data_IF_754502782443
#
_entry.id   IF_754502782443
#
_cell.length_a   1.000
_cell.length_b   1.000
_cell.length_c   1.000
_cell.angle_alpha   90.00
_cell.angle_beta   90.00
_cell.angle_gamma   90.00
#
_symmetry.space_group_name_H-M   'P 1'
#
loop_
_entity.id
_entity.type
_entity.pdbx_description
1 polymer ?
#
# COMPACT_ATOMS: atom_id res chain seq x y z
N UNK A 1 -22.92 27.12 -4.59
CA UNK A 1 -22.72 26.03 -4.19
C UNK A 1 -21.47 25.03 -4.05
N UNK A 2 -20.45 24.81 -3.19
CA UNK A 2 -19.55 24.46 -3.32
C UNK A 2 -19.75 22.82 -2.87
N UNK A 3 -18.34 22.16 -3.73
CA UNK A 3 -18.47 21.11 -3.44
C UNK A 3 -17.89 19.84 -1.89
N UNK A 4 -17.58 21.42 -1.17
CA UNK A 4 -17.21 21.10 0.50
C UNK A 4 -18.12 20.74 0.66
N UNK A 5 -19.34 21.47 0.81
CA UNK A 5 -20.61 21.77 0.99
C UNK A 5 -21.75 20.37 1.28
N UNK A 6 -21.41 19.68 0.04
CA UNK A 6 -21.83 18.36 -0.30
C UNK A 6 -21.53 17.16 0.91
N UNK A 7 -22.55 16.84 1.29
CA UNK A 7 -22.32 15.93 2.28
C UNK A 7 -21.70 13.85 1.76
N UNK A 8 -20.71 13.62 2.53
CA UNK A 8 -19.43 12.82 2.38
C UNK A 8 -20.01 11.76 1.84
N UNK A 9 -21.44 11.32 1.45
CA UNK A 9 -21.84 10.17 0.76
C UNK A 9 -22.26 10.49 -0.86
N UNK A 10 -22.28 11.85 -0.92
CA UNK A 10 -22.15 12.56 -2.74
C UNK A 10 -21.35 12.27 -2.91
N UNK A 11 -20.46 12.86 -2.21
CA UNK A 11 -18.67 12.78 -2.78
C UNK A 11 -18.40 11.37 -2.87
N UNK A 12 -18.28 10.61 -2.08
CA UNK A 12 -17.91 9.58 -2.63
C UNK A 12 -18.73 8.60 -3.75
N UNK A 13 -20.03 9.05 -3.43
CA UNK A 13 -20.85 8.16 -5.53
C UNK A 13 -20.11 9.07 -6.28
N UNK A 14 -20.27 10.60 -6.36
CA UNK A 14 -19.15 11.11 -7.08
C UNK A 14 -17.30 10.70 -7.54
N UNK A 15 -16.23 10.90 -6.29
CA UNK A 15 -15.53 10.21 -6.42
C UNK A 15 -14.98 8.49 -7.19
N UNK A 16 -16.10 7.88 -6.50
CA UNK A 16 -15.73 6.68 -6.75
C UNK A 16 -15.65 6.36 -8.23
N UNK A 17 -15.74 7.05 -9.56
CA UNK A 17 -14.95 7.11 -10.39
C UNK A 17 -14.64 7.72 -11.35
N UNK A 18 -13.25 8.20 -10.32
CA UNK A 18 -11.70 9.08 -10.55
C UNK A 18 -11.29 7.95 -10.28
N UNK A 19 -10.44 7.43 -11.19
CA UNK A 19 -8.74 7.37 -11.30
C UNK A 19 -8.26 7.41 -9.78
N UNK A 20 -7.15 6.78 -8.92
CA UNK A 20 -6.60 6.72 -7.71
C UNK A 20 -6.37 7.89 -7.29
N UNK A 21 -5.55 8.81 -8.80
CA UNK A 21 -4.48 10.17 -8.37
C UNK A 21 -5.61 11.36 -8.45
N UNK A 22 -6.85 11.18 -9.56
CA UNK A 22 -7.90 12.49 -9.06
C UNK A 22 -8.35 12.23 -7.98
N UNK A 23 -8.80 11.02 -7.55
CA UNK A 23 -9.66 11.17 -6.08
C UNK A 23 -8.97 11.83 -5.33
N UNK A 24 -7.51 10.96 -5.11
CA UNK A 24 -6.53 11.30 -3.89
C UNK A 24 -6.79 13.02 -3.75
N UNK A 25 -6.54 13.91 -5.24
CA UNK A 25 -6.45 15.10 -4.93
C UNK A 25 -7.90 16.27 -4.98
N UNK A 26 -9.27 15.18 -5.47
CA UNK A 26 -10.46 15.79 -5.01
C UNK A 26 -10.83 15.62 -3.80
N UNK A 27 -10.34 14.51 -2.59
CA UNK A 27 -10.77 14.41 -1.16
C UNK A 27 -9.73 16.06 -0.85
N UNK A 28 -8.47 15.84 -0.94
CA UNK A 28 -7.61 16.75 -0.57
C UNK A 28 -8.16 18.19 -0.78
N UNK A 29 -8.75 18.35 -1.75
CA UNK A 29 -9.46 20.05 -2.57
C UNK A 29 -10.43 19.84 -1.88
N UNK A 30 -11.23 19.03 -1.37
CA UNK A 30 -12.55 18.98 -0.38
C UNK A 30 -12.25 19.42 0.86
N UNK A 31 -11.09 19.06 1.23
CA UNK A 31 -10.77 18.91 2.44
C UNK A 31 -10.66 17.54 3.93
N UNK A 32 -12.18 16.88 3.19
CA UNK A 32 -12.17 16.11 3.59
C UNK A 32 -11.96 14.26 3.56
N UNK A 33 -12.13 13.03 4.17
CA UNK A 33 -12.26 11.87 3.63
C UNK A 33 -13.39 11.23 3.37
N UNK A 34 -13.13 10.23 2.81
CA UNK A 34 -13.82 8.49 2.47
C UNK A 34 -13.93 8.44 3.74
N UNK A 35 -15.26 7.34 3.38
CA UNK A 35 -15.59 6.27 4.58
C UNK A 35 -14.81 5.32 4.16
N UNK A 36 -14.50 4.06 5.87
CA UNK A 36 -13.59 2.92 5.42
C UNK A 36 -14.65 2.25 4.44
N UNK A 37 -15.73 2.39 4.07
CA UNK A 37 -16.33 1.04 3.23
C UNK A 37 -15.96 1.80 2.13
N UNK A 38 -15.87 3.00 1.92
CA UNK A 38 -15.51 3.51 0.21
C UNK A 38 -14.16 3.19 -0.10
N UNK A 39 -13.41 3.66 1.29
CA UNK A 39 -11.57 2.87 0.75
C UNK A 39 -11.66 1.42 0.59
N UNK A 40 -12.12 0.84 1.32
CA UNK A 40 -12.58 -0.59 1.12
C UNK A 40 -13.06 -1.15 -0.61
N UNK A 41 -14.05 -0.44 -1.08
CA UNK A 41 -14.57 -0.71 -2.28
C UNK A 41 -13.61 -0.31 -3.33
N UNK A 42 -12.67 0.60 -3.32
CA UNK A 42 -11.61 1.52 -3.95
C UNK A 42 -10.90 0.46 -4.08
N UNK A 43 -9.72 -0.19 -2.69
CA UNK A 43 -8.75 -0.93 -3.02
C UNK A 43 -9.45 -2.50 -3.70
N UNK A 44 -10.51 -2.81 -3.66
CA UNK A 44 -11.45 -3.89 -4.19
C UNK A 44 -10.89 -3.33 -6.06
N UNK A 45 -11.37 -2.59 -6.59
CA UNK A 45 -11.43 -2.17 -7.34
C UNK A 45 -10.04 -2.02 -8.29
N UNK A 46 -9.16 -1.75 -7.35
CA UNK A 46 -7.38 -1.77 -7.89
C UNK A 46 -6.81 -3.15 -7.79
N UNK A 47 -7.51 -3.89 -7.15
CA UNK A 47 -6.87 -5.25 -6.99
C UNK A 47 -6.12 -5.51 -5.81
N UNK A 48 -6.11 -3.89 -4.61
CA UNK A 48 -5.46 -4.50 -3.15
C UNK A 48 -5.88 -5.19 -2.48
N UNK A 49 -4.88 -5.87 -1.48
CA UNK A 49 -6.09 -6.72 -0.04
C UNK A 49 -5.37 -6.30 0.85
N UNK A 50 -5.92 -6.24 2.00
CA UNK A 50 -5.59 -5.78 2.91
C UNK A 50 -4.60 -6.78 4.06
N UNK A 51 -3.67 -6.61 4.59
CA UNK A 51 -3.06 -7.67 5.07
C UNK A 51 -3.08 -7.86 6.52
N UNK A 52 -4.17 -8.73 7.53
CA UNK A 52 -4.27 -8.83 8.97
C UNK A 52 -3.00 -8.84 9.37
N UNK A 53 -3.17 -7.79 10.51
CA UNK A 53 -1.93 -7.26 11.51
C UNK A 53 -0.83 -6.52 11.14
N UNK A 54 -1.55 -6.03 9.39
CA UNK A 54 -0.53 -4.90 9.00
C UNK A 54 -0.57 -3.75 8.59
N UNK A 55 -2.23 -3.66 7.86
CA UNK A 55 -3.04 -2.15 7.71
C UNK A 55 -4.18 -2.01 8.81
N UNK A 56 -4.02 -0.99 9.30
CA UNK A 56 -5.07 -0.26 9.89
C UNK A 56 -6.65 -0.20 9.68
N UNK A 57 -6.41 0.70 8.38
CA UNK A 57 -7.19 1.32 8.04
C UNK A 57 -7.15 0.89 6.26
N UNK A 58 -8.33 1.16 5.13
CA UNK A 58 -8.01 1.00 4.19
C UNK A 58 -7.55 1.98 3.18
N UNK A 59 -7.26 3.13 3.71
CA UNK A 59 -7.08 4.78 3.18
C UNK A 59 -5.08 4.23 3.02
N UNK A 60 -4.86 3.83 4.04
CA UNK A 60 -2.71 3.76 4.15
C UNK A 60 -2.61 2.53 3.07
N UNK A 61 -3.43 1.40 3.07
CA UNK A 61 -3.14 0.69 1.40
C UNK A 61 -3.11 1.23 0.43
N UNK A 62 -4.00 2.24 0.65
CA UNK A 62 -3.90 2.94 -1.00
C UNK A 62 -2.99 3.95 -1.21
N UNK A 63 -2.61 4.58 0.38
CA UNK A 63 -1.57 5.95 0.31
C UNK A 63 -0.66 5.13 -0.39
N UNK A 64 -0.16 3.61 0.66
CA UNK A 64 0.99 2.88 0.30
C UNK A 64 1.24 2.62 -1.02
N UNK A 65 0.70 2.14 -1.70
CA UNK A 65 0.32 1.68 -3.04
C UNK A 65 0.60 2.34 -3.77
N UNK A 66 0.18 3.97 -3.93
CA UNK A 66 0.45 4.78 -4.63
C UNK A 66 2.17 5.59 -4.68
N UNK A 67 2.39 5.65 -3.29
CA UNK A 67 4.08 6.41 -2.92
C UNK A 67 4.46 4.62 -3.65
N UNK A 68 4.47 3.65 -3.26
CA UNK A 68 5.14 2.84 -3.89
C UNK A 68 5.48 2.78 -5.60
N UNK A 69 4.62 3.07 -6.55
CA UNK A 69 4.26 3.36 -7.91
C UNK A 69 4.70 4.31 -7.87
N UNK A 70 5.15 5.78 -7.13
CA UNK A 70 5.38 6.90 -7.43
C UNK A 70 7.18 6.56 -7.30
N UNK A 71 7.79 5.58 -6.76
CA UNK A 71 8.95 5.28 -6.47
C UNK A 71 9.47 6.32 -5.64
N UNK A 72 8.20 6.02 -4.43
CA UNK A 72 8.66 7.06 -3.21
C UNK A 72 8.46 6.20 -2.22
N UNK A 73 9.83 5.14 -1.63
CA UNK A 73 9.80 4.04 -0.48
C UNK A 73 9.13 4.47 0.47
N UNK A 74 8.15 4.03 1.18
CA UNK A 74 7.75 4.47 2.27
C UNK A 74 8.02 3.12 3.41
N UNK A 75 9.04 3.43 4.61
CA UNK A 75 8.64 1.88 4.94
C UNK A 75 7.59 1.61 5.91
N UNK A 76 7.04 0.35 5.76
CA UNK A 76 6.43 -0.24 6.44
C UNK A 76 7.22 -0.91 8.16
N UNK A 77 7.01 -0.41 9.27
CA UNK A 77 7.91 -1.23 9.77
C UNK A 77 6.46 -2.42 11.02
N UNK A 78 6.97 -3.57 10.87
CA UNK A 78 6.22 -4.67 10.79
C UNK A 78 6.73 -5.08 12.40
N UNK A 79 5.60 -4.85 13.12
CA UNK A 79 5.28 -5.18 14.21
C UNK A 79 5.00 -6.78 14.46
N UNK A 80 6.01 -7.22 14.49
CA UNK A 80 5.71 -9.00 14.92
C UNK A 80 4.88 -9.36 16.19
N UNK A 81 4.34 -9.66 16.32
CA UNK A 81 3.37 -9.74 17.81
C UNK A 81 3.98 -10.78 18.31
N UNK A 82 4.84 -10.40 19.61
CA UNK A 82 5.91 -11.00 20.17
C UNK A 82 6.30 -12.42 19.50
N UNK A 83 7.53 -13.10 19.06
CA UNK A 83 8.34 -13.80 19.85
C UNK A 83 9.68 -13.58 19.67
N UNK A 84 11.11 -13.51 19.99
CA UNK A 84 11.97 -13.58 19.62
C UNK A 84 12.73 -12.62 18.58
N UNK A 85 13.51 -11.98 18.90
CA UNK A 85 14.04 -11.24 18.18
C UNK A 85 15.00 -12.11 17.28
N UNK A 86 13.93 -11.92 16.42
CA UNK A 86 14.96 -12.56 15.07
C UNK A 86 16.00 -11.19 14.35
N UNK A 87 17.14 -11.45 14.82
CA UNK A 87 18.36 -10.27 14.44
C UNK A 87 17.85 -10.85 12.27
N UNK A 88 17.25 -9.88 11.82
CA UNK A 88 16.75 -9.59 10.66
C UNK A 88 18.33 -9.59 9.67
N UNK A 89 19.03 -10.62 9.06
CA UNK A 89 20.04 -10.39 8.09
C UNK A 89 19.76 -9.13 7.21
N UNK A 90 18.86 -8.86 7.26
CA UNK A 90 18.89 -7.73 5.72
C UNK A 90 19.08 -6.74 5.77
N UNK A 91 19.09 -6.02 7.67
CA UNK A 91 19.51 -5.14 7.47
C UNK A 91 21.20 -4.52 7.44
N UNK A 92 21.97 -6.01 7.28
CA UNK A 92 23.71 -5.74 6.71
C UNK A 92 23.24 -5.73 5.22
N UNK A 93 22.45 -5.92 4.30
CA UNK A 93 22.48 -6.09 3.00
C UNK A 93 22.29 -5.04 2.18
N UNK A 94 21.24 -4.09 3.20
CA UNK A 94 21.02 -2.62 2.55
C UNK A 94 22.04 -1.51 2.72
N UNK A 95 23.32 -1.89 3.11
CA UNK A 95 24.35 -0.51 3.14
C UNK A 95 25.92 -1.58 2.72
N UNK A 96 25.77 -1.98 1.78
CA UNK A 96 26.98 -2.91 0.70
C UNK A 96 26.58 -2.35 -0.49
N UNK A 97 27.67 -1.26 -0.98
CA UNK A 97 27.66 -0.54 -2.24
C UNK A 97 27.28 -1.13 -3.75
N UNK A 98 26.27 0.36 -4.52
CA UNK A 98 25.81 -0.01 -5.98
C UNK A 98 26.26 -0.82 -6.65
N UNK A 99 27.62 -1.06 -6.52
CA UNK A 99 28.31 -1.68 -8.05
C UNK A 99 28.29 -3.21 -8.09
N UNK A 100 27.66 -4.05 -7.27
CA UNK A 100 27.42 -5.82 -7.31
C UNK A 100 26.34 -6.29 -7.24
N UNK A 101 25.53 -5.15 -8.01
CA UNK A 101 24.06 -5.99 -8.68
C UNK A 101 24.15 -6.15 -10.44
N UNK A 102 24.62 -7.20 -10.52
CA UNK A 102 24.41 -7.77 -12.35
C UNK A 102 24.19 -8.58 -12.11
N UNK A 103 24.85 -10.21 -11.41
CA UNK A 103 24.45 -11.67 -11.35
C UNK A 103 23.87 -12.28 -10.86
N UNK A 104 23.72 -12.14 -9.42
CA UNK A 104 23.26 -12.75 -8.58
C UNK A 104 21.61 -12.92 -8.11
N UNK A 105 20.58 -11.97 -8.62
CA UNK A 105 18.95 -12.27 -8.67
C UNK A 105 18.23 -13.17 -9.30
N UNK A 106 19.14 -13.63 -9.87
CA UNK A 106 17.97 -14.70 -10.98
C UNK A 106 17.76 -15.99 -10.02
N UNK A 107 18.52 -16.45 -9.20
CA UNK A 107 18.88 -17.90 -8.29
C UNK A 107 18.16 -18.04 -7.81
N UNK A 108 17.66 -16.74 -6.73
CA UNK A 108 17.01 -16.21 -5.32
C UNK A 108 15.41 -16.43 -5.65
N UNK A 109 14.84 -15.69 -6.63
CA UNK A 109 13.73 -15.46 -7.10
C UNK A 109 12.15 -16.64 -7.42
N UNK A 110 13.46 -17.93 -7.44
CA UNK A 110 13.06 -19.36 -8.09
C UNK A 110 12.50 -20.23 -6.71
N UNK A 111 13.15 -20.10 -5.65
CA UNK A 111 12.37 -20.56 -4.15
C UNK A 111 11.47 -20.00 -3.37
N UNK A 112 10.84 -19.40 -3.94
CA UNK A 112 9.35 -19.14 -3.40
C UNK A 112 8.02 -19.28 -3.95
N UNK A 113 8.24 -19.92 -5.14
CA UNK A 113 6.70 -20.61 -5.49
C UNK A 113 6.05 -22.06 -6.18
N UNK A 114 7.42 -23.00 -5.25
CA UNK A 114 6.96 -24.34 -5.23
C UNK A 114 7.10 -24.76 -4.02
N UNK A 115 6.34 -25.17 -3.16
CA UNK A 115 5.52 -25.99 -2.71
C UNK A 115 4.42 -26.13 -2.03
N UNK A 116 3.67 -26.21 -2.74
CA UNK A 116 2.23 -27.04 -2.08
C UNK A 116 1.42 -28.08 -3.19
N UNK A 117 2.06 -29.19 -3.62
CA UNK A 117 1.28 -30.41 -3.97
C UNK A 117 2.38 -31.71 -2.90
N UNK A 118 1.85 -31.91 -1.87
CA UNK A 118 0.58 -33.44 -1.54
C UNK A 118 -0.15 -33.22 -0.40
#
# INVERSE_FOLDING_TARGET
MSLRELPVLVLEEIFQYLDLKDMMNAWEAVGGDGSEGFWAKICKREGYTKMEGFDDDWRSIVTYNMNWRANKPVIREYVLGTTKSLKNPISKLLHQDPDLYSDAVSDSINLILFEDEN
#
